data_IF_748376858633
#
_entry.id   IF_748376858633
#
_cell.length_a   1.000
_cell.length_b   1.000
_cell.length_c   1.000
_cell.angle_alpha   90.00
_cell.angle_beta   90.00
_cell.angle_gamma   90.00
#
_symmetry.space_group_name_H-M   'P 1'
#
loop_
_entity.id
_entity.type
_entity.pdbx_description
1 polymer ?
#
# COMPACT_ATOMS: atom_id res chain seq x y z
N UNK A 1 -22.46 26.28 12.27
CA UNK A 1 -21.56 25.85 13.54
C UNK A 1 -20.24 26.05 12.93
N UNK A 2 -19.42 27.08 13.16
CA UNK A 2 -18.04 27.15 12.49
C UNK A 2 -17.54 27.13 14.20
N UNK A 3 -16.32 26.06 13.95
CA UNK A 3 -15.32 26.19 14.75
C UNK A 3 -13.62 26.37 14.66
N UNK A 4 -12.99 26.76 15.29
CA UNK A 4 -11.59 27.28 14.55
C UNK A 4 -11.50 28.02 13.05
N UNK A 5 -12.89 28.72 12.63
CA UNK A 5 -12.69 29.17 11.33
C UNK A 5 -13.31 28.23 10.53
N UNK A 6 -13.53 27.02 10.72
CA UNK A 6 -13.52 25.52 9.71
C UNK A 6 -15.04 25.51 10.04
N UNK A 7 -15.77 24.93 8.87
CA UNK A 7 -16.85 24.65 9.05
C UNK A 7 -16.90 23.18 9.22
N UNK A 8 -18.15 22.55 10.07
CA UNK A 8 -18.04 20.82 10.19
C UNK A 8 -17.79 20.01 9.04
N UNK A 9 -18.22 20.84 7.68
CA UNK A 9 -18.25 19.63 6.74
C UNK A 9 -16.56 19.43 6.42
N UNK A 10 -15.81 20.56 6.69
CA UNK A 10 -14.51 20.49 6.08
C UNK A 10 -13.73 19.81 7.38
N UNK A 11 -14.08 19.89 8.08
CA UNK A 11 -13.42 18.81 9.33
C UNK A 11 -14.04 17.52 8.99
N UNK A 12 -14.97 17.38 8.70
CA UNK A 12 -15.29 15.44 8.81
C UNK A 12 -14.67 15.46 7.13
N UNK A 13 -14.78 15.70 6.09
CA UNK A 13 -13.64 15.80 5.18
C UNK A 13 -12.41 15.37 5.24
N UNK A 14 -11.75 16.30 5.72
CA UNK A 14 -10.27 16.42 6.95
C UNK A 14 -9.93 14.57 7.27
N UNK A 15 -10.75 15.07 8.17
CA UNK A 15 -10.72 13.32 9.30
C UNK A 15 -10.93 12.29 7.81
N UNK A 16 -12.25 12.38 7.65
CA UNK A 16 -12.11 11.11 6.53
C UNK A 16 -11.33 10.80 5.79
N UNK A 17 -10.25 11.95 5.04
CA UNK A 17 -9.14 11.38 4.23
C UNK A 17 -7.55 11.15 5.22
N UNK A 18 -7.67 11.69 6.08
CA UNK A 18 -6.23 11.18 6.90
C UNK A 18 -6.54 10.27 7.44
N UNK A 19 -7.44 9.43 8.09
CA UNK A 19 -8.53 8.12 8.51
C UNK A 19 -8.14 7.04 7.23
N UNK A 20 -9.09 7.24 6.04
CA UNK A 20 -8.57 6.79 4.72
C UNK A 20 -6.78 6.39 4.26
N UNK A 21 -6.00 7.48 4.68
CA UNK A 21 -4.24 7.49 4.55
C UNK A 21 -4.01 6.90 5.42
N UNK A 22 -4.08 6.30 6.98
CA UNK A 22 -4.14 5.77 7.85
C UNK A 22 -4.21 4.16 7.36
N UNK A 23 -5.61 4.06 7.07
CA UNK A 23 -6.06 2.49 6.83
C UNK A 23 -5.01 1.92 5.57
N UNK A 24 -4.62 2.85 4.23
CA UNK A 24 -4.04 2.10 3.50
C UNK A 24 -2.71 2.18 3.76
N UNK A 25 -1.57 3.13 4.50
CA UNK A 25 -1.02 2.68 5.23
C UNK A 25 -0.31 1.77 6.00
N UNK A 26 -1.08 0.89 6.69
CA UNK A 26 -1.32 0.40 7.39
C UNK A 26 -1.57 -0.94 6.84
N UNK A 27 -2.53 -1.18 5.86
CA UNK A 27 -2.20 -2.41 4.98
C UNK A 27 -0.84 -2.58 4.12
N UNK A 28 -0.01 -1.60 3.63
CA UNK A 28 0.62 -1.56 2.84
C UNK A 28 2.13 -1.96 3.85
N UNK A 29 2.11 -1.55 5.01
CA UNK A 29 2.95 -1.56 5.74
C UNK A 29 3.27 -3.51 6.44
N UNK A 30 1.73 -4.50 6.44
CA UNK A 30 1.08 -5.37 6.78
C UNK A 30 2.18 -6.48 5.69
N UNK A 31 1.59 -5.92 4.17
CA UNK A 31 2.24 -6.78 3.21
C UNK A 31 3.24 -6.43 2.99
N UNK A 32 4.34 -5.63 3.01
CA UNK A 32 6.17 -5.95 3.15
C UNK A 32 6.09 -6.44 4.18
N UNK A 33 5.65 -6.25 5.38
CA UNK A 33 6.20 -7.72 6.34
C UNK A 33 5.86 -9.05 5.77
N UNK A 34 4.30 -9.54 4.64
CA UNK A 34 4.50 -10.80 4.63
C UNK A 34 5.44 -10.85 3.64
N UNK A 35 5.59 -9.79 2.49
CA UNK A 35 6.72 -9.99 1.25
C UNK A 35 8.52 -10.03 1.73
N UNK A 36 8.74 -9.93 2.74
CA UNK A 36 9.72 -10.27 3.42
C UNK A 36 9.90 -11.44 3.87
N UNK A 37 8.97 -11.77 4.38
CA UNK A 37 8.88 -13.43 4.85
C UNK A 37 9.15 -14.01 3.85
N UNK A 38 8.10 -14.35 2.90
CA UNK A 38 8.15 -14.42 1.88
C UNK A 38 9.15 -14.51 0.86
N UNK A 39 10.30 -13.84 1.13
CA UNK A 39 11.76 -13.35 0.87
C UNK A 39 12.52 -14.59 1.45
N UNK A 40 12.64 -14.43 2.53
CA UNK A 40 13.17 -15.10 3.27
C UNK A 40 13.25 -16.83 3.26
N UNK A 41 11.87 -16.56 2.88
CA UNK A 41 11.61 -18.33 2.89
C UNK A 41 11.88 -19.02 1.62
N UNK A 42 12.03 -18.30 0.01
CA UNK A 42 12.75 -18.55 -1.06
C UNK A 42 14.57 -18.68 -1.07
N UNK A 43 14.83 -17.89 -0.31
CA UNK A 43 16.21 -17.69 -0.14
C UNK A 43 16.77 -19.21 0.94
N UNK A 44 15.85 -19.02 1.68
CA UNK A 44 15.89 -20.87 2.13
C UNK A 44 15.99 -21.93 1.31
N UNK A 45 14.72 -22.26 0.46
CA UNK A 45 14.39 -22.59 -0.91
C UNK A 45 15.42 -23.03 -1.34
N UNK A 46 16.43 -22.21 -2.24
CA UNK A 46 17.19 -22.45 -2.78
C UNK A 46 18.38 -22.65 -1.98
N UNK A 47 18.42 -22.29 -1.03
CA UNK A 47 19.70 -22.78 0.16
C UNK A 47 19.88 -24.27 0.21
N UNK A 48 18.65 -24.63 0.08
CA UNK A 48 18.43 -26.37 0.47
C UNK A 48 17.91 -26.81 -1.36
N UNK A 49 18.01 -26.16 -2.42
CA UNK A 49 17.98 -26.93 -3.80
C UNK A 49 17.11 -27.16 -4.19
N UNK A 50 15.71 -26.46 -3.37
CA UNK A 50 13.89 -26.94 -3.89
C UNK A 50 13.91 -25.97 -5.03
N UNK A 51 14.63 -24.61 -4.87
CA UNK A 51 14.34 -23.78 -6.03
C UNK A 51 15.87 -23.34 -6.75
N UNK A 52 15.27 -23.08 -7.69
CA UNK A 52 16.17 -22.64 -8.76
C UNK A 52 16.12 -21.24 -9.18
N UNK A 53 16.66 -20.62 -9.20
CA UNK A 53 17.03 -18.85 -10.06
C UNK A 53 16.47 -18.83 -11.49
N UNK A 54 15.86 -19.58 -12.02
CA UNK A 54 15.35 -19.60 -13.23
C UNK A 54 13.63 -19.58 -12.66
N UNK A 55 13.46 -20.57 -12.17
CA UNK A 55 12.24 -20.72 -11.23
C UNK A 55 11.45 -19.47 -10.88
N UNK A 56 12.22 -18.93 -10.37
CA UNK A 56 12.01 -17.78 -9.73
C UNK A 56 11.86 -16.32 -10.61
N UNK A 57 12.82 -16.52 -11.44
CA UNK A 57 12.86 -15.67 -12.58
C UNK A 57 11.35 -15.46 -13.39
N UNK A 58 10.66 -16.64 -13.56
CA UNK A 58 9.37 -17.24 -14.31
C UNK A 58 8.53 -16.59 -13.24
N UNK A 59 8.37 -17.01 -11.99
CA UNK A 59 7.58 -16.37 -11.01
C UNK A 59 7.27 -15.06 -10.78
N UNK A 60 8.52 -14.26 -11.20
CA UNK A 60 8.41 -12.63 -10.72
C UNK A 60 7.46 -12.23 -12.23
N UNK A 61 8.42 -13.00 -13.80
CA UNK A 61 7.56 -12.26 -14.96
C UNK A 61 6.27 -12.42 -15.00
N UNK A 62 5.57 -13.45 -14.68
CA UNK A 62 3.96 -13.75 -14.24
C UNK A 62 3.33 -12.52 -13.23
N UNK A 63 4.17 -12.33 -12.14
CA UNK A 63 3.72 -11.55 -11.26
C UNK A 63 3.65 -10.08 -11.70
N UNK A 64 4.76 -9.99 -12.36
CA UNK A 64 5.08 -8.65 -13.11
C UNK A 64 3.53 -8.39 -14.27
N UNK A 65 3.16 -9.37 -14.75
CA UNK A 65 2.54 -9.07 -15.70
C UNK A 65 1.38 -9.04 -14.77
N UNK A 66 0.98 -9.75 -14.18
CA UNK A 66 -0.51 -9.78 -12.99
C UNK A 66 -0.67 -7.79 -12.61
N UNK A 67 0.75 -7.59 -12.23
CA UNK A 67 0.63 -6.13 -11.19
C UNK A 67 0.82 -5.38 -12.16
N UNK A 68 0.92 -5.14 -13.46
CA UNK A 68 0.91 -4.51 -14.82
C UNK A 68 -0.75 -4.48 -14.55
N UNK A 69 -1.37 -5.49 -14.88
CA UNK A 69 -3.16 -5.55 -15.31
C UNK A 69 -3.98 -4.64 -13.75
N UNK A 70 -3.48 -4.72 -12.62
CA UNK A 70 -3.74 -4.28 -11.17
C UNK A 70 -3.45 -3.19 -11.15
N UNK A 71 -2.15 -2.63 -11.61
CA UNK A 71 -1.96 -1.16 -11.42
C UNK A 71 -3.00 -0.32 -12.79
N UNK A 72 -3.71 -1.16 -14.07
CA UNK A 72 -3.92 -0.65 -14.85
C UNK A 72 -5.48 -0.57 -14.26
N UNK A 73 -6.18 -1.31 -13.89
CA UNK A 73 -7.34 -1.61 -12.60
C UNK A 73 -7.03 -0.20 -11.55
N UNK A 74 -6.26 -0.16 -10.93
CA UNK A 74 -5.93 0.50 -9.92
C UNK A 74 -5.56 2.29 -10.44
N UNK A 75 -5.37 2.58 -11.62
CA UNK A 75 -5.42 4.00 -12.53
C UNK A 75 -7.22 4.56 -12.84
N UNK A 76 -7.96 3.40 -12.73
CA UNK A 76 -9.38 3.60 -13.24
C UNK A 76 -10.04 4.48 -11.15
N UNK A 77 -8.89 3.97 -10.67
CA UNK A 77 -9.69 4.61 -8.87
C UNK A 77 -8.45 5.63 -8.91
N UNK A 78 -7.41 6.14 -9.53
CA UNK A 78 -6.44 7.06 -8.88
C UNK A 78 -7.31 8.53 -8.76
N UNK A 79 -8.58 8.92 -9.24
CA UNK A 79 -9.15 10.16 -9.12
C UNK A 79 -10.22 10.32 -8.03
N UNK A 80 -10.20 8.78 -7.81
CA UNK A 80 -11.00 8.84 -5.98
C UNK A 80 -9.65 9.15 -5.01
N UNK A 81 -8.33 8.85 -5.28
CA UNK A 81 -7.37 9.07 -4.32
C UNK A 81 -6.93 10.08 -4.52
N UNK A 82 -7.29 11.06 -2.61
CA UNK A 82 -6.92 12.71 -3.11
C UNK A 82 -5.40 12.59 -2.53
N UNK A 83 -4.25 12.46 -3.52
CA UNK A 83 -3.18 12.24 -3.28
C UNK A 83 -2.48 13.75 -2.93
N UNK A 84 -2.81 14.66 -3.45
CA UNK A 84 -2.43 16.15 -2.76
C UNK A 84 -2.90 16.39 -1.41
N UNK A 85 -3.90 16.01 -0.84
CA UNK A 85 -4.15 15.59 0.56
C UNK A 85 -2.94 15.91 1.77
N UNK A 86 -2.61 16.95 2.40
CA UNK A 86 -1.70 16.82 3.20
C UNK A 86 -2.11 15.91 4.48
N UNK A 87 -3.91 15.79 4.48
CA UNK A 87 -4.62 15.25 5.56
C UNK A 87 -4.44 13.40 5.03
N UNK A 88 -4.42 13.66 4.15
CA UNK A 88 -4.29 11.58 3.21
C UNK A 88 -2.94 11.45 3.83
N UNK A 89 -1.97 12.68 3.14
CA UNK A 89 -0.12 12.06 2.96
C UNK A 89 0.01 12.05 4.86
N UNK A 90 -0.64 12.27 5.47
CA UNK A 90 -0.12 12.39 6.81
C UNK A 90 -0.12 11.09 7.62
N UNK A 91 -1.79 10.80 7.58
CA UNK A 91 -2.45 9.61 7.89
C UNK A 91 -1.50 8.50 7.53
N UNK A 92 -1.22 8.63 5.89
CA UNK A 92 -0.73 7.17 5.02
C UNK A 92 0.55 7.47 6.17
N UNK A 93 1.49 7.87 5.91
CA UNK A 93 3.23 8.15 6.62
C UNK A 93 2.52 7.48 7.90
N UNK A 94 1.95 7.68 8.82
CA UNK A 94 1.47 7.51 10.50
C UNK A 94 1.40 5.95 10.00
N UNK A 95 0.16 5.56 9.12
CA UNK A 95 -0.01 3.99 9.59
C UNK A 95 1.28 3.25 8.64
N UNK A 96 2.27 3.88 7.61
CA UNK A 96 3.27 2.97 6.94
C UNK A 96 4.51 2.83 8.46
N UNK A 97 3.95 3.71 9.26
CA UNK A 97 5.52 3.51 10.27
C UNK A 97 4.83 2.77 11.60
N UNK A 98 3.73 2.98 11.81
CA UNK A 98 3.15 2.28 12.99
C UNK A 98 2.24 1.39 13.03
N UNK A 99 1.57 0.67 11.42
CA UNK A 99 0.99 -0.15 11.43
C UNK A 99 1.04 -1.33 11.46
#
# INVERSE_FOLDING_TARGET
>A
MEVFGLTLTQIVSIIGLFVLGLLVGILIRRLIGVALILLAIVILAMALGYLSPSTIAAILHYSGYAMATAYSKAQQFMGAIPYSSLAFIIGLVIGLIKG
#
